data_IF_415114463919
#
_entry.id   IF_415114463919
#
_cell.length_a   1.000
_cell.length_b   1.000
_cell.length_c   1.000
_cell.angle_alpha   90.00
_cell.angle_beta   90.00
_cell.angle_gamma   90.00
#
_symmetry.space_group_name_H-M   'P 1'
#
loop_
_entity.id
_entity.type
_entity.pdbx_description
1 polymer ?
#
# COMPACT_ATOMS: atom_id res chain seq x y z
N UNK A 1 -12.72 -22.17 -12.88
CA UNK A 1 -11.55 -22.57 -11.91
C UNK A 1 -10.78 -22.21 -12.47
N UNK A 2 -9.71 -21.61 -11.81
CA UNK A 2 -8.58 -21.56 -12.17
C UNK A 2 -7.71 -23.01 -12.60
N UNK A 3 -6.68 -23.05 -13.25
CA UNK A 3 -5.63 -24.01 -13.67
C UNK A 3 -4.47 -23.63 -12.86
N UNK A 4 -4.50 -24.21 -11.28
CA UNK A 4 -3.16 -24.32 -10.89
C UNK A 4 -1.82 -25.18 -10.96
N UNK A 5 -1.04 -24.58 -11.80
CA UNK A 5 0.35 -25.19 -11.96
C UNK A 5 1.15 -24.84 -11.29
N UNK A 6 2.05 -26.23 -10.59
CA UNK A 6 2.77 -25.82 -9.32
C UNK A 6 4.23 -26.50 -10.27
N UNK A 7 5.10 -25.39 -10.95
CA UNK A 7 6.53 -25.79 -10.85
C UNK A 7 7.32 -25.99 -10.30
N UNK A 8 8.16 -26.98 -9.46
CA UNK A 8 9.26 -26.62 -8.58
C UNK A 8 10.56 -27.09 -9.14
N UNK A 9 11.40 -26.14 -9.19
CA UNK A 9 12.86 -26.71 -9.47
C UNK A 9 13.96 -26.19 -8.70
N UNK A 10 14.77 -27.36 -8.51
CA UNK A 10 15.52 -27.30 -7.49
C UNK A 10 17.49 -27.45 -8.01
N UNK A 11 17.66 -26.38 -7.59
CA UNK A 11 19.24 -26.09 -8.68
C UNK A 11 20.24 -26.20 -7.23
N UNK A 12 20.73 -26.95 -7.47
CA UNK A 12 21.80 -26.97 -6.20
C UNK A 12 22.83 -26.16 -6.84
N UNK A 13 23.75 -24.98 -5.85
CA UNK A 13 24.69 -24.20 -6.15
C UNK A 13 25.92 -24.63 -5.15
N UNK A 14 26.75 -24.84 -6.16
CA UNK A 14 28.30 -24.97 -5.25
C UNK A 14 28.97 -23.98 -5.44
N UNK A 15 29.03 -22.68 -3.71
CA UNK A 15 29.92 -21.66 -3.52
C UNK A 15 30.84 -22.39 -2.78
N UNK A 16 31.92 -22.07 -3.21
CA UNK A 16 33.49 -22.73 -2.90
C UNK A 16 33.30 -23.09 -0.96
N UNK A 17 32.76 -22.64 -0.17
CA UNK A 17 32.69 -23.43 1.07
C UNK A 17 31.47 -23.88 1.73
N UNK A 18 29.94 -24.10 0.34
CA UNK A 18 28.97 -25.18 0.48
C UNK A 18 28.26 -25.45 0.16
N UNK A 19 27.32 -26.48 -0.08
CA UNK A 19 26.49 -27.10 -0.98
C UNK A 19 25.11 -25.78 -0.23
N UNK A 20 24.76 -24.71 -1.41
CA UNK A 20 23.50 -24.30 -0.78
C UNK A 20 22.36 -24.81 -1.96
N UNK A 21 21.04 -25.28 -1.41
CA UNK A 21 19.88 -25.46 -2.45
C UNK A 21 19.50 -24.18 -3.18
N UNK A 22 19.04 -23.54 -4.38
CA UNK A 22 18.29 -23.10 -4.71
C UNK A 22 17.13 -23.64 -4.35
N UNK A 23 15.93 -23.71 -3.89
CA UNK A 23 14.73 -23.92 -4.17
C UNK A 23 14.03 -22.42 -5.11
N UNK A 24 13.66 -22.75 -6.42
CA UNK A 24 12.44 -22.18 -6.79
C UNK A 24 11.04 -22.95 -6.83
N UNK A 25 10.26 -22.29 -6.43
CA UNK A 25 8.76 -22.56 -7.02
C UNK A 25 8.10 -21.35 -7.54
N UNK A 26 7.78 -21.76 -8.69
CA UNK A 26 6.57 -20.92 -9.48
C UNK A 26 5.31 -21.63 -9.81
N UNK A 27 4.82 -20.54 -8.76
CA UNK A 27 2.97 -20.74 -8.80
C UNK A 27 2.39 -19.58 -10.10
N UNK A 28 2.15 -20.67 -10.91
CA UNK A 28 1.01 -19.84 -12.06
C UNK A 28 -0.01 -20.74 -11.72
N UNK A 29 -0.90 -19.44 -11.40
CA UNK A 29 -2.52 -19.05 -11.39
C UNK A 29 -2.84 -18.88 -12.44
N UNK A 30 -4.25 -19.50 -13.41
CA UNK A 30 -4.31 -19.02 -14.57
C UNK A 30 -5.78 -18.70 -14.42
N UNK A 31 -5.73 -17.51 -14.81
CA UNK A 31 -7.30 -16.32 -14.47
C UNK A 31 -7.93 -16.61 -15.70
N UNK A 32 -7.72 -17.26 -16.86
CA UNK A 32 -8.79 -16.85 -18.01
C UNK A 32 -9.81 -17.39 -17.81
N UNK A 33 -10.69 -16.78 -18.32
CA UNK A 33 -12.33 -16.70 -18.00
C UNK A 33 -12.50 -17.31 -19.01
N UNK A 34 -11.94 -17.57 -20.29
CA UNK A 34 -11.94 -18.91 -21.86
C UNK A 34 -11.05 -19.86 -21.39
N UNK A 35 -11.34 -20.54 -21.60
CA UNK A 35 -10.66 -22.40 -21.95
C UNK A 35 -9.55 -22.18 -23.20
N UNK A 36 -8.72 -23.75 -22.50
CA UNK A 36 -7.94 -22.91 -24.10
C UNK A 36 -8.26 -23.22 -25.65
N UNK A 37 -7.89 -22.63 -26.65
CA UNK A 37 -8.55 -23.37 -27.92
C UNK A 37 -9.11 -24.64 -27.89
N UNK A 38 -7.76 -25.61 -27.25
CA UNK A 38 -8.05 -26.91 -27.28
C UNK A 38 -9.01 -27.30 -26.83
N UNK A 39 -9.57 -27.21 -25.73
CA UNK A 39 -10.66 -27.25 -24.39
C UNK A 39 -11.98 -26.78 -25.33
N UNK A 40 -11.65 -25.82 -26.15
CA UNK A 40 -13.41 -24.88 -26.44
C UNK A 40 -13.13 -25.82 -27.99
N UNK A 41 -12.37 -26.20 -28.46
CA UNK A 41 -12.58 -27.61 -29.92
C UNK A 41 -13.03 -28.60 -29.23
N UNK A 42 -12.87 -29.31 -28.18
CA UNK A 42 -13.50 -30.47 -27.70
C UNK A 42 -14.78 -30.18 -27.15
N UNK A 43 -15.11 -28.74 -26.33
CA UNK A 43 -16.50 -28.56 -25.91
C UNK A 43 -17.69 -28.57 -27.57
N UNK A 44 -16.91 -27.44 -28.22
CA UNK A 44 -17.78 -27.79 -29.59
C UNK A 44 -18.03 -28.71 -30.24
N UNK A 45 -17.17 -30.14 -30.14
CA UNK A 45 -17.99 -31.41 -30.86
C UNK A 45 -18.45 -31.93 -29.86
N UNK A 46 -19.61 -31.21 -28.66
CA UNK A 46 -20.50 -31.69 -27.77
C UNK A 46 -21.44 -30.34 -27.75
N UNK A 47 -21.43 -29.66 -28.14
CA UNK A 47 -22.57 -28.52 -28.15
C UNK A 47 -21.80 -27.27 -29.19
N UNK A 48 -22.32 -27.51 -30.70
CA UNK A 48 -22.14 -26.33 -31.25
C UNK A 48 -22.05 -24.44 -30.86
N UNK A 49 -23.36 -24.61 -29.92
CA UNK A 49 -23.37 -23.31 -28.99
C UNK A 49 -22.84 -23.02 -28.38
N UNK A 50 -22.41 -24.10 -27.23
CA UNK A 50 -21.40 -23.88 -26.48
C UNK A 50 -20.38 -22.97 -26.46
N UNK A 51 -20.27 -22.44 -27.47
CA UNK A 51 -18.46 -21.49 -27.38
C UNK A 51 -19.44 -19.95 -27.44
N UNK A 52 -20.82 -19.80 -27.92
CA UNK A 52 -21.36 -18.74 -28.01
C UNK A 52 -21.49 -18.21 -26.39
N UNK A 53 -22.12 -19.19 -25.79
CA UNK A 53 -22.59 -19.05 -23.86
C UNK A 53 -21.31 -18.94 -23.51
N UNK A 54 -19.73 -19.42 -23.54
CA UNK A 54 -18.47 -19.46 -22.84
C UNK A 54 -18.43 -17.76 -23.26
N UNK A 55 -18.05 -17.29 -24.65
CA UNK A 55 -18.35 -16.07 -24.73
C UNK A 55 -18.89 -15.59 -24.02
N UNK A 56 -20.15 -15.55 -23.73
CA UNK A 56 -21.18 -14.07 -23.45
C UNK A 56 -21.34 -14.54 -21.85
N UNK A 57 -20.82 -15.40 -21.43
CA UNK A 57 -20.59 -15.87 -19.46
C UNK A 57 -19.27 -15.45 -19.44
N UNK A 58 -18.54 -15.26 -20.06
CA UNK A 58 -17.01 -14.64 -20.13
C UNK A 58 -17.26 -12.51 -20.48
N UNK A 59 -17.64 -12.18 -21.21
CA UNK A 59 -17.92 -10.78 -21.18
C UNK A 59 -18.53 -10.14 -19.89
N UNK A 60 -19.92 -10.95 -19.43
CA UNK A 60 -20.26 -10.63 -17.87
C UNK A 60 -19.46 -10.98 -16.87
N UNK A 61 -19.06 -11.90 -16.71
CA UNK A 61 -18.03 -12.30 -16.09
C UNK A 61 -17.20 -10.99 -15.71
N UNK A 62 -16.15 -10.44 -16.87
CA UNK A 62 -15.49 -9.16 -17.45
C UNK A 62 -15.87 -8.01 -16.61
N UNK A 63 -16.76 -7.79 -16.89
CA UNK A 63 -17.84 -6.73 -16.92
C UNK A 63 -18.42 -6.93 -15.40
N UNK A 64 -18.43 -7.60 -14.75
CA UNK A 64 -18.58 -7.96 -13.25
C UNK A 64 -17.19 -7.68 -12.67
N UNK A 65 -16.05 -8.11 -12.94
CA UNK A 65 -14.71 -7.59 -12.25
C UNK A 65 -14.30 -6.16 -12.83
N UNK A 66 -14.46 -5.99 -13.62
CA UNK A 66 -14.44 -4.19 -13.76
C UNK A 66 -15.62 -3.71 -13.16
N UNK A 67 -16.55 -3.45 -12.65
CA UNK A 67 -17.23 -2.92 -11.80
C UNK A 67 -16.82 -3.24 -10.74
N UNK A 68 -16.40 -4.33 -9.69
CA UNK A 68 -16.03 -4.53 -8.66
C UNK A 68 -14.35 -4.01 -8.36
N UNK A 69 -13.27 -3.91 -9.79
CA UNK A 69 -12.36 -2.86 -9.59
C UNK A 69 -12.33 -1.66 -9.18
N UNK A 70 -13.32 -1.33 -10.21
CA UNK A 70 -13.50 0.29 -10.04
C UNK A 70 -14.72 0.15 -8.74
N UNK A 71 -15.50 -0.10 -8.45
CA UNK A 71 -16.28 0.09 -7.01
C UNK A 71 -14.77 0.17 -5.95
N UNK A 72 -13.83 -0.69 -5.65
CA UNK A 72 -12.63 -1.13 -4.79
C UNK A 72 -11.40 0.59 -5.24
N UNK A 73 -11.33 0.92 -6.55
CA UNK A 73 -10.92 1.90 -6.60
C UNK A 73 -11.66 3.34 -6.11
N UNK A 74 -12.47 3.45 -6.23
CA UNK A 74 -13.69 4.39 -5.55
C UNK A 74 -13.55 4.37 -3.91
N UNK A 75 -13.24 3.14 -3.71
CA UNK A 75 -13.56 2.98 -2.21
C UNK A 75 -11.94 3.75 -1.39
N UNK A 76 -11.15 3.52 -2.05
CA UNK A 76 -10.32 3.00 -1.84
C UNK A 76 -9.69 5.15 -1.80
N UNK A 77 -9.79 5.68 -3.15
CA UNK A 77 -10.29 7.47 -3.55
C UNK A 77 -11.14 8.00 -2.41
N UNK A 78 -11.62 7.37 -2.17
CA UNK A 78 -12.51 8.43 -0.94
C UNK A 78 -11.71 8.30 0.53
N UNK A 79 -11.39 7.09 1.02
CA UNK A 79 -10.47 7.32 2.25
C UNK A 79 -9.55 7.89 1.75
N UNK A 80 -8.47 7.80 0.68
CA UNK A 80 -7.35 8.89 0.71
C UNK A 80 -7.81 10.30 0.34
N UNK A 81 -8.57 11.01 0.07
CA UNK A 81 -9.83 12.17 0.03
C UNK A 81 -9.91 12.33 1.56
N UNK A 82 -10.15 11.77 2.01
CA UNK A 82 -10.63 11.90 3.85
C UNK A 82 -9.22 12.33 4.59
N UNK A 83 -8.50 11.05 4.60
CA UNK A 83 -7.21 11.24 5.03
C UNK A 83 -6.38 12.70 4.53
N UNK A 84 -6.35 12.65 3.13
CA UNK A 84 -5.36 14.37 2.89
C UNK A 84 -6.57 15.27 3.56
N UNK A 85 -7.88 15.64 3.67
CA UNK A 85 -8.33 16.75 4.16
C UNK A 85 -7.70 16.81 5.69
N UNK A 86 -7.91 15.43 6.37
CA UNK A 86 -7.35 15.61 7.70
C UNK A 86 -5.65 15.63 7.99
N UNK A 87 -4.90 15.65 7.07
CA UNK A 87 -3.66 15.86 7.06
C UNK A 87 -3.70 17.26 7.10
N UNK A 88 -4.00 18.32 6.28
CA UNK A 88 -4.42 19.66 5.91
C UNK A 88 -4.71 20.36 7.11
N UNK A 89 -6.17 19.84 7.60
CA UNK A 89 -6.52 20.78 9.10
C UNK A 89 -5.29 20.33 9.73
N UNK A 90 -4.54 19.27 10.11
CA UNK A 90 -3.44 18.76 11.32
C UNK A 90 -1.94 19.56 11.24
N UNK A 91 -1.90 20.06 9.68
CA UNK A 91 -1.33 21.01 9.42
C UNK A 91 -0.83 22.14 9.92
N UNK A 92 -2.23 22.69 9.22
CA UNK A 92 -2.70 23.60 9.73
C UNK A 92 -2.84 24.34 11.42
N UNK A 93 -3.47 23.27 11.47
CA UNK A 93 -3.43 23.43 13.50
C UNK A 93 -2.11 23.45 14.05
N UNK A 94 -1.08 22.35 13.49
CA UNK A 94 -0.02 22.88 14.50
C UNK A 94 1.00 23.75 13.60
N UNK A 95 0.79 24.64 12.67
CA UNK A 95 1.10 25.56 12.08
C UNK A 95 0.85 27.12 13.08
N UNK A 96 -0.50 26.72 12.96
CA UNK A 96 -1.08 28.02 13.76
C UNK A 96 -0.91 27.91 15.58
N UNK A 97 -0.43 26.91 16.00
CA UNK A 97 0.04 26.47 17.84
C UNK A 97 1.09 26.90 17.54
N UNK A 98 2.05 26.62 16.69
CA UNK A 98 3.55 27.30 16.61
C UNK A 98 3.65 28.39 16.52
N UNK A 99 2.32 29.59 15.70
CA UNK A 99 2.58 30.82 15.78
C UNK A 99 1.90 30.89 17.31
N UNK A 100 1.24 30.91 17.76
CA UNK A 100 0.48 31.31 19.11
C UNK A 100 1.75 30.74 20.24
N UNK A 101 2.54 30.20 20.07
CA UNK A 101 3.45 29.80 21.31
C UNK A 101 4.63 30.80 21.15
N UNK A 102 5.02 31.19 19.56
CA UNK A 102 5.95 32.25 19.32
C UNK A 102 5.08 33.23 20.03
N UNK A 103 4.29 33.96 20.10
CA UNK A 103 3.51 35.17 19.96
C UNK A 103 3.41 35.15 21.54
N UNK A 104 3.14 34.26 22.45
CA UNK A 104 3.28 34.61 24.12
C UNK A 104 4.39 34.09 24.24
N UNK A 105 5.58 33.44 23.36
CA UNK A 105 7.34 33.70 24.17
C UNK A 105 7.33 35.31 23.80
N UNK A 106 7.42 35.76 22.90
CA UNK A 106 7.52 36.92 22.62
C UNK A 106 7.09 38.07 23.64
N UNK A 107 5.56 37.76 23.70
CA UNK A 107 5.02 38.71 25.13
C UNK A 107 5.34 38.64 26.48
N UNK A 108 5.83 37.30 26.42
CA UNK A 108 6.66 36.90 27.80
C UNK A 108 7.91 37.83 27.87
N UNK A 109 8.41 37.78 27.03
CA UNK A 109 10.04 38.60 26.59
C UNK A 109 9.84 40.10 27.47
N UNK A 110 8.76 40.73 26.37
CA UNK A 110 7.93 42.14 26.82
C UNK A 110 7.58 42.21 27.83
N UNK A 111 7.17 41.15 29.18
CA UNK A 111 6.81 41.49 30.50
C UNK A 111 8.00 41.33 31.62
N UNK A 112 9.44 40.84 30.79
CA UNK A 112 10.60 41.16 31.68
C UNK A 112 10.37 39.20 32.00
N UNK A 113 10.03 38.27 31.64
CA UNK A 113 10.15 37.06 31.86
C UNK A 113 10.97 36.19 31.16
N UNK A 114 12.39 36.27 31.11
CA UNK A 114 13.09 35.83 30.40
C UNK A 114 12.99 34.02 30.66
N UNK A 115 12.47 33.86 32.15
CA UNK A 115 12.58 32.48 32.28
C UNK A 115 11.90 31.73 31.75
N UNK A 116 10.20 32.26 31.70
CA UNK A 116 9.39 31.43 30.78
C UNK A 116 9.51 31.43 29.38
N UNK A 117 10.10 32.52 28.70
CA UNK A 117 10.43 32.33 26.98
C UNK A 117 11.50 31.85 26.95
N UNK A 118 12.41 31.19 27.45
CA UNK A 118 13.38 30.64 27.61
C UNK A 118 13.07 28.62 27.57
N UNK A 119 11.91 28.66 28.34
CA UNK A 119 11.53 27.24 28.39
C UNK A 119 10.40 26.72 27.56
N UNK A 120 10.26 27.86 26.89
CA UNK A 120 8.94 27.71 25.96
C UNK A 120 9.43 28.03 24.63
N UNK A 121 10.29 28.38 24.37
CA UNK A 121 11.61 28.30 23.05
C UNK A 121 11.84 27.16 23.21
N UNK A 122 12.81 26.49 24.32
CA UNK A 122 13.53 25.29 24.20
C UNK A 122 12.97 24.17 23.85
N UNK A 123 11.36 24.41 24.75
CA UNK A 123 10.57 23.10 24.35
C UNK A 123 9.72 23.21 22.77
N UNK A 124 9.42 24.39 22.23
CA UNK A 124 9.26 23.99 20.41
C UNK A 124 10.44 24.08 20.10
N UNK A 125 11.45 24.08 19.88
CA UNK A 125 12.60 23.40 19.15
C UNK A 125 13.32 22.45 19.44
N UNK A 126 12.60 21.70 20.41
CA UNK A 126 12.98 20.07 20.85
C UNK A 126 11.98 19.57 19.99
N UNK A 127 10.63 19.84 20.14
CA UNK A 127 9.80 19.42 19.63
C UNK A 127 9.67 19.27 18.13
N UNK A 128 10.17 20.74 17.57
CA UNK A 128 10.48 20.60 16.12
C UNK A 128 11.29 19.39 15.50
N UNK A 129 12.26 19.49 16.37
CA UNK A 129 13.76 18.14 16.03
C UNK A 129 13.38 17.25 16.23
N UNK A 130 12.29 16.47 17.18
CA UNK A 130 11.79 15.55 17.36
C UNK A 130 11.10 15.06 15.90
N UNK A 131 10.26 15.53 15.44
CA UNK A 131 9.73 14.99 14.25
C UNK A 131 10.67 14.42 12.33
N UNK A 132 11.74 15.99 12.64
CA UNK A 132 12.77 15.51 11.65
C UNK A 132 13.49 14.38 12.21
N UNK A 133 13.54 13.95 13.71
CA UNK A 133 14.78 12.52 13.79
C UNK A 133 13.41 11.32 13.97
N UNK A 134 12.42 11.68 14.04
CA UNK A 134 11.14 10.22 13.74
C UNK A 134 11.11 10.04 12.49
N UNK A 135 10.89 11.42 11.66
CA UNK A 135 10.63 11.08 10.46
C UNK A 135 12.06 9.93 9.62
N UNK A 136 13.25 10.37 10.05
CA UNK A 136 14.27 9.48 9.47
C UNK A 136 14.56 8.12 9.78
N UNK A 137 14.25 7.81 11.35
CA UNK A 137 13.54 6.50 11.86
C UNK A 137 12.64 5.36 11.05
N UNK A 138 11.53 6.45 10.54
CA UNK A 138 10.63 5.57 9.98
C UNK A 138 10.99 5.12 8.11
N UNK A 139 11.99 5.77 7.67
CA UNK A 139 12.86 5.18 6.68
C UNK A 139 13.79 3.91 6.80
N UNK A 140 14.31 3.89 7.66
CA UNK A 140 15.33 3.01 8.12
C UNK A 140 14.73 1.64 8.83
N UNK A 141 13.31 1.17 8.71
CA UNK A 141 12.50 0.51 8.90
C UNK A 141 12.20 -0.46 8.09
N UNK A 142 13.02 -1.81 7.71
CA UNK A 142 12.24 -2.18 6.48
C UNK A 142 10.87 -2.71 6.31
N UNK A 143 10.17 -2.51 5.45
CA UNK A 143 8.60 -2.83 5.60
C UNK A 143 8.65 -4.54 5.65
N UNK A 144 8.47 -4.89 7.28
CA UNK A 144 8.39 -6.10 7.59
C UNK A 144 7.90 -6.11 9.41
N UNK A 145 6.94 -5.07 9.93
CA UNK A 145 6.73 -6.42 10.91
C UNK A 145 5.69 -5.56 11.24
N UNK A 146 3.99 -6.03 10.55
CA UNK A 146 2.67 -6.03 11.40
C UNK A 146 2.54 -7.59 11.33
N UNK A 147 2.89 -7.55 12.92
CA UNK A 147 2.50 -8.50 13.03
C UNK A 147 1.01 -8.66 13.75
N UNK A 148 -0.50 -9.09 13.30
CA UNK A 148 -1.50 -9.48 14.18
C UNK A 148 -2.34 -8.65 15.12
#
# INVERSE_FOLDING_TARGET
>A
MGKQELKQRETQVATGDGVGKQLEQTFTVDDNCLPSPQELAAYKSIDPRIVDYLINASVKEQAHRHKMDSNKLNLIRKADRRDGRMNWWGMFFAFLAIVVMIVLAGYALYLDKPWFAGIMGASTLVSVASIFIKSNDNKSKPYGNTKK
#
